data_IF_436630295851
#
_entry.id   IF_436630295851
#
_cell.length_a   1.000
_cell.length_b   1.000
_cell.length_c   1.000
_cell.angle_alpha   90.00
_cell.angle_beta   90.00
_cell.angle_gamma   90.00
#
_symmetry.space_group_name_H-M   'P 1'
#
loop_
_entity.id
_entity.type
_entity.pdbx_description
1 polymer ?
#
# COMPACT_ATOMS: atom_id res chain seq x y z
N UNK A 1 -7.49 4.71 20.99
CA UNK A 1 -8.55 4.37 20.34
C UNK A 1 -7.85 3.12 19.18
N UNK A 2 -8.75 2.19 19.27
CA UNK A 2 -8.11 0.73 18.22
C UNK A 2 -8.75 1.62 17.18
N UNK A 3 -8.30 1.69 15.45
CA UNK A 3 -8.43 2.11 14.53
C UNK A 3 -8.47 0.72 14.19
N UNK A 4 -10.02 0.43 13.62
CA UNK A 4 -10.12 -1.21 12.79
C UNK A 4 -9.31 -0.69 11.44
N UNK A 5 -8.08 -1.67 11.28
CA UNK A 5 -7.59 -1.37 10.12
C UNK A 5 -9.15 -1.41 8.88
N UNK A 6 -8.66 -1.06 7.15
CA UNK A 6 -9.78 -1.11 6.35
C UNK A 6 -9.15 -2.03 5.92
N UNK A 7 -10.09 -3.13 5.17
CA UNK A 7 -9.65 -4.45 4.29
C UNK A 7 -9.05 -3.79 3.12
N UNK A 8 -9.69 -3.07 2.26
CA UNK A 8 -9.43 -2.53 0.95
C UNK A 8 -9.47 -0.52 1.02
N UNK A 9 -8.72 -0.03 1.65
CA UNK A 9 -8.62 1.41 1.62
C UNK A 9 -8.00 1.81 0.25
N UNK A 10 -8.15 3.20 -0.37
CA UNK A 10 -7.35 3.38 -0.99
C UNK A 10 -6.14 4.43 -0.56
N UNK A 11 -5.07 4.06 -0.91
CA UNK A 11 -3.79 4.71 -0.67
C UNK A 11 -3.31 6.31 -1.27
N UNK A 12 -2.84 7.12 -0.60
CA UNK A 12 -2.40 8.12 -0.77
C UNK A 12 -1.66 8.52 -2.02
N UNK A 13 -1.18 9.62 -2.70
CA UNK A 13 0.24 9.73 -3.43
C UNK A 13 1.41 9.74 -3.24
N UNK A 14 1.49 9.69 -1.69
CA UNK A 14 2.95 9.46 -1.03
C UNK A 14 2.36 8.61 0.21
N UNK A 15 3.04 7.73 0.79
CA UNK A 15 3.31 7.39 2.11
C UNK A 15 3.79 8.54 2.80
N UNK A 16 3.30 8.51 4.30
CA UNK A 16 3.94 9.33 5.04
C UNK A 16 5.75 8.71 5.31
N UNK A 17 6.26 9.99 5.64
CA UNK A 17 8.25 8.81 5.93
C UNK A 17 8.17 9.55 6.96
N UNK A 18 7.33 9.29 7.87
CA UNK A 18 8.06 9.50 9.29
C UNK A 18 8.44 8.35 9.78
N UNK A 19 9.63 8.39 10.89
CA UNK A 19 10.15 7.19 11.44
C UNK A 19 9.16 6.32 12.64
N UNK A 20 8.62 6.86 12.89
CA UNK A 20 7.28 6.72 13.89
C UNK A 20 5.95 5.85 13.13
N UNK A 21 5.42 4.94 13.41
CA UNK A 21 3.37 4.31 13.04
C UNK A 21 2.77 5.74 13.33
N UNK A 22 2.41 6.01 11.81
CA UNK A 22 1.66 6.75 12.23
C UNK A 22 -0.08 6.44 12.08
N UNK A 23 -1.40 6.97 12.04
CA UNK A 23 -2.36 6.37 12.21
C UNK A 23 -2.79 6.22 10.64
N UNK A 24 -1.69 6.81 9.41
CA UNK A 24 -2.10 6.43 8.57
C UNK A 24 -1.91 5.00 7.75
N UNK A 25 -0.74 4.69 8.85
CA UNK A 25 -0.10 3.60 8.84
C UNK A 25 -0.63 2.23 10.03
N UNK A 26 -1.36 2.67 10.33
CA UNK A 26 -2.48 2.18 11.54
C UNK A 26 -3.61 1.52 10.67
N UNK A 27 -4.40 2.82 9.99
CA UNK A 27 -5.12 2.02 8.72
C UNK A 27 -4.94 1.96 7.70
N UNK A 28 -3.80 1.83 7.13
CA UNK A 28 -3.48 0.58 5.80
C UNK A 28 -2.76 -0.76 6.70
N UNK A 29 -2.65 -1.14 7.81
CA UNK A 29 -1.94 -2.23 8.19
C UNK A 29 -2.04 -3.19 7.16
N UNK A 30 -3.44 -3.73 6.68
CA UNK A 30 -3.69 -4.66 5.94
C UNK A 30 -3.60 -4.52 4.86
N UNK A 31 -3.37 -3.76 4.08
CA UNK A 31 -2.47 -3.34 2.82
C UNK A 31 -0.98 -3.82 2.87
N UNK A 32 -0.52 -3.18 3.58
CA UNK A 32 0.91 -3.27 3.75
C UNK A 32 0.92 -4.61 4.22
N UNK A 33 0.47 -5.59 4.73
CA UNK A 33 0.98 -6.99 4.92
C UNK A 33 0.31 -7.86 3.80
N UNK A 34 -0.57 -7.09 3.13
CA UNK A 34 -0.94 -8.26 1.46
C UNK A 34 0.37 -7.33 0.49
N UNK A 35 0.59 -6.44 0.73
CA UNK A 35 2.19 -6.41 -0.05
C UNK A 35 3.47 -6.82 0.44
N UNK A 36 3.30 -7.29 1.46
CA UNK A 36 4.25 -8.30 1.75
C UNK A 36 4.73 -9.84 1.56
N UNK A 37 2.95 -10.47 1.28
CA UNK A 37 2.87 -11.66 1.18
C UNK A 37 2.79 -11.88 -0.23
N UNK A 38 2.60 -10.50 -0.87
CA UNK A 38 2.48 -11.09 -2.34
C UNK A 38 3.97 -11.01 -2.71
N UNK A 39 4.95 -9.93 -2.21
CA UNK A 39 6.48 -10.22 -2.06
C UNK A 39 7.13 -11.52 -1.92
N UNK A 40 6.73 -12.07 -0.78
CA UNK A 40 6.88 -14.04 -0.49
C UNK A 40 6.57 -14.87 -1.70
N UNK A 41 5.27 -14.37 -2.19
CA UNK A 41 4.85 -15.27 -3.20
C UNK A 41 5.82 -14.81 -4.59
N UNK A 42 6.51 -14.16 -4.65
CA UNK A 42 7.39 -13.49 -5.72
C UNK A 42 6.48 -12.40 -7.00
N UNK A 43 5.28 -12.41 -6.38
CA UNK A 43 4.44 -11.44 -7.47
C UNK A 43 4.87 -10.32 -8.32
N UNK A 44 4.66 -10.14 -9.53
CA UNK A 44 4.78 -8.96 -10.09
C UNK A 44 4.20 -7.99 -9.14
N UNK A 45 5.07 -6.95 -9.13
CA UNK A 45 4.66 -5.22 -8.40
C UNK A 45 3.47 -4.98 -9.14
N UNK A 46 3.74 -4.36 -10.24
CA UNK A 46 2.67 -4.31 -11.38
C UNK A 46 1.23 -4.56 -10.92
N UNK A 47 1.20 -5.57 -10.88
CA UNK A 47 -0.07 -6.47 -10.61
C UNK A 47 -0.38 -6.49 -9.23
N UNK A 48 0.76 -6.32 -8.33
CA UNK A 48 0.23 -5.99 -6.74
C UNK A 48 -0.18 -4.26 -6.93
N UNK A 49 0.15 -3.73 -7.70
CA UNK A 49 -0.11 -2.46 -7.37
C UNK A 49 -1.59 -2.16 -8.20
N UNK A 50 -1.96 -2.42 -9.25
CA UNK A 50 -2.91 -2.58 -9.20
C UNK A 50 -4.51 -3.27 -8.46
N UNK A 51 -3.62 -4.43 -8.17
CA UNK A 51 -4.94 -4.81 -7.07
C UNK A 51 -4.90 -4.58 -5.31
N UNK A 52 -3.93 -3.89 -5.18
CA UNK A 52 -3.62 -3.97 -4.05
C UNK A 52 -3.41 -2.41 -3.03
N UNK A 53 -3.07 -1.76 -4.24
CA UNK A 53 -2.99 -0.49 -4.16
C UNK A 53 -3.93 0.64 -5.16
N UNK A 54 -5.09 -0.09 -6.22
CA UNK A 54 -5.55 0.43 -6.90
C UNK A 54 -5.04 1.50 -7.66
N UNK A 55 -3.75 1.60 -8.11
CA UNK A 55 -2.92 2.25 -8.87
C UNK A 55 -2.76 1.56 -9.98
N UNK A 56 -2.21 2.03 -11.16
CA UNK A 56 -1.81 1.94 -12.22
C UNK A 56 -0.39 2.09 -12.91
N UNK A 57 0.75 1.38 -12.62
CA UNK A 57 1.92 1.85 -12.94
C UNK A 57 2.34 1.73 -14.13
N UNK A 58 0.91 1.57 -15.26
CA UNK A 58 1.87 1.68 -16.29
C UNK A 58 1.70 3.28 -16.88
N UNK A 59 0.76 3.46 -16.17
CA UNK A 59 0.49 5.38 -16.24
C UNK A 59 1.20 6.45 -15.81
N UNK A 60 1.52 5.65 -14.25
CA UNK A 60 2.79 6.66 -13.75
C UNK A 60 3.21 5.80 -12.99
N UNK A 61 4.05 4.64 -13.19
CA UNK A 61 5.13 3.88 -12.36
C UNK A 61 5.93 4.86 -11.43
N UNK A 62 6.63 6.05 -11.04
CA UNK A 62 7.29 6.52 -10.49
C UNK A 62 6.19 6.99 -9.50
N UNK A 63 5.32 7.83 -9.33
CA UNK A 63 4.11 7.93 -8.63
C UNK A 63 3.30 6.46 -7.72
N UNK A 64 3.53 5.54 -8.25
CA UNK A 64 2.86 4.23 -7.96
C UNK A 64 3.67 3.19 -7.24
N UNK A 65 5.43 3.76 -7.30
CA UNK A 65 5.94 3.58 -6.67
C UNK A 65 6.16 4.18 -5.29
N UNK A 66 6.01 5.34 -5.14
CA UNK A 66 6.04 6.39 -3.37
C UNK A 66 4.93 6.12 -2.83
N UNK A 67 3.77 5.88 -3.11
CA UNK A 67 2.82 5.58 -2.48
C UNK A 67 2.98 4.61 -1.37
#
# INVERSE_FOLDING_TARGET
MRIQPELDPDVEDEAPTSPDITLYDEAHFVTYMRLLDAEADGADWKEVAQIVLHRDPTNDEARTRRC
#
